data_IF_282538027442
#
_entry.id   IF_282538027442
#
_cell.length_a   1.000
_cell.length_b   1.000
_cell.length_c   1.000
_cell.angle_alpha   90.00
_cell.angle_beta   90.00
_cell.angle_gamma   90.00
#
_symmetry.space_group_name_H-M   'P 1'
#
loop_
_entity.id
_entity.type
_entity.pdbx_description
1 polymer ?
#
# COMPACT_ATOMS: atom_id res chain seq x y z
N UNK A 1 -5.96 2.76 12.70
CA UNK A 1 -4.94 2.52 13.98
C UNK A 1 -4.97 4.24 14.05
N UNK A 2 -4.62 4.78 15.66
CA UNK A 2 -4.30 6.02 16.50
C UNK A 2 -3.32 6.72 15.90
N UNK A 3 -3.01 7.87 14.68
CA UNK A 3 -1.71 8.12 15.14
C UNK A 3 -1.34 8.99 16.00
N UNK A 4 -0.26 8.50 16.70
CA UNK A 4 0.27 9.12 17.85
C UNK A 4 1.76 9.98 17.31
N UNK A 5 1.72 11.42 18.07
CA UNK A 5 2.31 12.60 17.58
C UNK A 5 3.50 12.64 19.11
N UNK A 6 4.64 11.90 18.82
CA UNK A 6 5.92 12.12 19.56
C UNK A 6 5.96 13.33 19.74
N UNK A 7 6.09 14.37 19.20
CA UNK A 7 6.72 15.49 19.28
C UNK A 7 5.49 16.60 18.67
N UNK A 8 5.50 18.15 19.18
CA UNK A 8 5.08 19.13 18.44
C UNK A 8 5.63 19.40 17.00
N UNK A 9 6.03 18.70 16.55
CA UNK A 9 6.88 19.04 15.05
C UNK A 9 5.40 18.72 14.35
N UNK A 10 4.59 20.21 13.48
CA UNK A 10 4.03 19.64 11.96
C UNK A 10 4.31 19.15 10.88
N UNK A 11 5.87 18.72 10.54
CA UNK A 11 6.42 18.68 9.72
C UNK A 11 6.28 17.34 10.16
N UNK A 12 6.68 16.55 10.74
CA UNK A 12 6.82 14.95 11.12
C UNK A 12 5.51 14.91 11.70
N UNK A 13 4.42 14.65 11.95
CA UNK A 13 3.08 14.91 12.01
C UNK A 13 2.56 14.72 10.49
N UNK A 14 2.69 15.63 9.67
CA UNK A 14 2.02 15.45 8.35
C UNK A 14 2.80 14.46 7.40
N UNK A 15 3.72 14.06 8.05
CA UNK A 15 4.80 13.01 6.88
C UNK A 15 3.58 11.41 7.98
N UNK A 16 4.17 11.62 9.10
CA UNK A 16 3.46 9.80 8.89
C UNK A 16 1.97 10.06 8.96
N UNK A 17 1.17 10.90 8.78
CA UNK A 17 -0.02 10.62 8.32
C UNK A 17 -0.22 10.65 7.15
N UNK A 18 0.42 11.20 5.95
CA UNK A 18 0.62 10.70 5.15
C UNK A 18 1.28 9.21 4.62
N UNK A 19 2.10 8.95 5.45
CA UNK A 19 3.09 7.27 5.09
C UNK A 19 1.49 6.56 5.51
N UNK A 20 0.62 7.25 6.88
CA UNK A 20 -0.03 5.94 6.94
C UNK A 20 -1.59 5.79 6.10
N UNK A 21 -2.28 7.04 5.73
CA UNK A 21 -3.25 7.44 4.70
C UNK A 21 -2.74 6.32 3.36
N UNK A 22 -1.03 6.58 2.83
CA UNK A 22 -0.75 5.80 1.61
C UNK A 22 -0.72 4.03 1.43
N UNK A 23 -0.32 3.94 3.22
CA UNK A 23 -0.01 2.78 3.48
C UNK A 23 -1.80 1.86 3.69
N UNK A 24 -2.00 2.45 4.20
CA UNK A 24 -3.59 2.24 4.01
C UNK A 24 -4.58 1.89 2.92
N UNK A 25 -4.21 2.74 1.74
CA UNK A 25 -5.04 3.15 0.45
C UNK A 25 -4.73 2.47 -0.82
N UNK A 26 -3.39 2.20 0.00
CA UNK A 26 -2.42 1.23 -1.76
C UNK A 26 -2.34 2.48 -3.00
N UNK A 27 -3.27 3.43 -3.30
CA UNK A 27 -3.25 3.91 -4.46
C UNK A 27 -2.97 5.74 -3.98
N UNK A 28 -2.40 6.51 -4.50
CA UNK A 28 -1.92 7.73 -3.98
C UNK A 28 -4.34 8.31 -3.90
N UNK A 29 -4.78 8.07 -4.85
CA UNK A 29 -6.24 8.63 -5.07
C UNK A 29 -6.75 8.16 -3.91
N UNK A 30 -7.02 7.34 -3.64
CA UNK A 30 -7.95 7.02 -3.14
C UNK A 30 -7.33 7.39 -1.38
N UNK A 31 -5.68 7.22 -0.83
CA UNK A 31 -5.05 8.45 0.23
C UNK A 31 -5.48 9.72 0.17
N UNK A 32 -5.25 10.07 -0.56
CA UNK A 32 -6.20 11.74 -1.08
C UNK A 32 -7.25 11.60 -0.49
N UNK A 33 -8.18 11.27 -1.34
CA UNK A 33 -9.64 10.99 -0.32
C UNK A 33 -9.60 10.84 0.88
N UNK A 34 -8.95 9.68 1.25
CA UNK A 34 -9.27 9.80 2.95
C UNK A 34 -8.44 10.81 3.99
N UNK A 35 -7.61 11.42 3.27
CA UNK A 35 -6.91 12.44 3.88
C UNK A 35 -7.88 13.95 3.47
N UNK A 36 -8.75 14.11 2.58
CA UNK A 36 -9.34 14.94 2.18
C UNK A 36 -9.34 16.12 1.74
N UNK A 37 -7.65 15.64 0.83
CA UNK A 37 -7.03 16.63 0.01
C UNK A 37 -6.94 15.99 -1.56
N UNK A 38 -6.78 17.29 -2.03
CA UNK A 38 -6.38 16.63 -3.84
C UNK A 38 -5.45 15.84 -4.08
N UNK A 39 -5.16 14.97 -4.87
CA UNK A 39 -3.92 13.74 -5.31
C UNK A 39 -2.55 14.65 -5.10
N UNK A 40 -3.62 16.16 -6.16
CA UNK A 40 -1.72 17.28 -6.30
C UNK A 40 -1.55 17.75 -5.09
N UNK A 41 -2.18 17.61 -4.13
CA UNK A 41 -1.88 18.31 -2.78
C UNK A 41 -0.85 17.07 -2.10
N UNK A 42 -1.56 16.09 -1.91
CA UNK A 42 -0.57 14.99 -1.40
C UNK A 42 0.34 14.48 -2.34
N UNK A 43 0.56 14.87 -3.71
CA UNK A 43 1.88 14.10 -4.23
C UNK A 43 2.95 16.04 -3.80
N UNK A 44 2.42 17.10 -3.34
CA UNK A 44 3.55 18.00 -3.36
C UNK A 44 3.61 17.27 -1.96
N UNK A 45 2.97 17.49 -1.25
CA UNK A 45 3.91 16.28 0.28
C UNK A 45 4.33 15.66 0.49
N UNK A 46 4.86 14.60 -0.31
CA UNK A 46 5.20 13.29 -0.67
C UNK A 46 6.60 13.81 -0.78
N UNK A 47 6.43 14.89 -2.20
CA UNK A 47 8.17 15.57 -2.24
C UNK A 47 8.79 16.54 -1.23
N UNK A 48 7.67 16.85 -0.50
CA UNK A 48 8.42 18.04 0.41
C UNK A 48 8.93 17.02 1.71
N UNK A 49 8.00 16.21 2.30
CA UNK A 49 8.76 15.88 3.38
C UNK A 49 9.39 14.36 3.08
N UNK A 50 10.14 14.17 1.13
CA UNK A 50 10.49 13.27 1.36
C UNK A 50 10.34 11.41 1.42
N UNK A 51 8.84 11.55 1.80
CA UNK A 51 8.36 9.97 1.62
C UNK A 51 8.71 9.09 0.46
N UNK A 52 9.35 8.27 0.63
CA UNK A 52 9.71 6.85 0.04
C UNK A 52 8.10 6.08 -0.43
N UNK A 53 7.86 6.36 -1.61
CA UNK A 53 6.50 6.33 -2.65
C UNK A 53 6.92 5.80 -3.94
N UNK A 54 7.03 5.22 -4.92
CA UNK A 54 5.80 3.66 -4.47
C UNK A 54 6.27 2.54 -3.69
N UNK A 55 5.58 2.05 -2.72
CA UNK A 55 5.83 0.85 -1.88
C UNK A 55 6.53 -0.14 -3.17
N UNK A 56 7.71 -0.96 -3.15
CA UNK A 56 7.60 -1.94 -3.74
C UNK A 56 6.24 -2.81 -3.75
N UNK A 57 5.73 -3.17 -4.81
CA UNK A 57 4.45 -3.85 -4.89
C UNK A 57 4.93 -5.26 -4.73
N UNK A 58 4.62 -6.10 -3.27
CA UNK A 58 4.88 -7.13 -2.64
C UNK A 58 3.75 -7.77 -3.68
N UNK A 59 4.20 -8.30 -4.72
CA UNK A 59 3.36 -9.52 -5.39
C UNK A 59 3.47 -10.75 -4.46
N UNK A 60 2.43 -10.67 -3.64
CA UNK A 60 2.01 -12.01 -2.67
C UNK A 60 1.53 -12.98 -3.61
N UNK A 61 2.66 -13.59 -4.37
CA UNK A 61 2.21 -14.53 -4.81
C UNK A 61 1.47 -15.82 -4.52
N UNK A 62 0.04 -15.86 -4.61
CA UNK A 62 -0.93 -16.86 -3.65
C UNK A 62 -0.37 -18.25 -4.90
N UNK A 63 0.54 -19.35 -3.85
CA UNK A 63 0.67 -20.48 -4.39
C UNK A 63 -0.45 -21.15 -5.11
N UNK A 64 -0.98 -20.94 -6.76
CA UNK A 64 -2.07 -21.52 -7.38
C UNK A 64 -1.29 -22.72 -8.08
N UNK A 65 -0.24 -23.41 -7.64
CA UNK A 65 0.09 -24.17 -8.40
C UNK A 65 0.65 -25.43 -7.64
N UNK A 66 -0.25 -26.44 -7.60
CA UNK A 66 -0.38 -27.66 -7.74
C UNK A 66 -1.32 -29.14 -7.37
N UNK A 67 -2.39 -28.54 -7.49
CA UNK A 67 -3.48 -29.75 -6.85
C UNK A 67 -4.28 -30.34 -8.32
N UNK A 68 -3.58 -29.91 -9.79
CA UNK A 68 -4.08 -30.86 -11.02
C UNK A 68 -3.26 -32.07 -11.26
N UNK A 69 -2.45 -32.50 -10.50
CA UNK A 69 -1.79 -33.64 -11.55
C UNK A 69 -1.90 -35.18 -10.76
N UNK A 70 -2.59 -35.50 -10.48
CA UNK A 70 -2.51 -36.88 -10.55
C UNK A 70 -4.31 -37.41 -11.36
N UNK A 71 -4.76 -36.88 -12.21
CA UNK A 71 -5.32 -38.25 -13.22
C UNK A 71 -4.51 -39.84 -13.33
N UNK A 72 -5.13 -40.51 -12.36
CA UNK A 72 -4.35 -42.03 -13.18
C UNK A 72 -4.63 -42.57 -14.30
N UNK A 73 -3.73 -42.82 -15.14
CA UNK A 73 -3.75 -43.81 -16.22
C UNK A 73 -5.19 -44.97 -16.22
N UNK A 74 -5.52 -45.09 -16.97
CA UNK A 74 -6.58 -46.84 -17.28
C UNK A 74 -5.50 -47.44 -18.48
N UNK A 75 -5.63 -48.63 -18.32
CA UNK A 75 -5.09 -49.37 -19.15
C UNK A 75 -6.84 -49.86 -20.30
N UNK A 76 -6.75 -49.60 -21.31
CA UNK A 76 -6.96 -50.01 -22.54
C UNK A 76 -7.18 -51.87 -22.58
N UNK A 77 -8.09 -52.41 -22.64
CA UNK A 77 -7.98 -53.63 -22.58
C UNK A 77 -10.11 -53.91 -23.34
#
# INVERSE_FOLDING_TARGET
MPIVLDNLNLADAERKLCEEALTSAGSIVEAASLLGITRHALKRRIIKHQIQWPRPRVTIQRPVDNMLSTRPSMPVF
#
